data_IF_010294777646
#
_entry.id   IF_010294777646
#
_cell.length_a   1.000
_cell.length_b   1.000
_cell.length_c   1.000
_cell.angle_alpha   90.00
_cell.angle_beta   90.00
_cell.angle_gamma   90.00
#
_symmetry.space_group_name_H-M   'P 1'
#
loop_
_entity.id
_entity.type
_entity.pdbx_description
1 polymer ?
#
# COMPACT_ATOMS: atom_id res chain seq x y z
N UNK A 1 -0.17 -2.25 5.43
CA UNK A 1 -0.26 -1.29 4.26
C UNK A 1 -0.50 -0.17 5.81
N UNK A 2 0.63 0.87 4.78
CA UNK A 2 0.61 2.42 5.55
C UNK A 2 1.03 3.17 4.26
N UNK A 3 0.62 4.85 4.83
CA UNK A 3 1.43 5.47 3.92
C UNK A 3 0.48 6.94 2.85
N UNK A 4 -0.98 6.11 2.83
CA UNK A 4 -1.99 6.83 2.24
C UNK A 4 -2.25 8.12 3.07
N UNK A 5 -1.94 7.80 3.86
CA UNK A 5 -2.42 9.15 4.86
C UNK A 5 -1.18 10.55 5.00
N UNK A 6 0.09 9.83 4.89
CA UNK A 6 0.83 10.99 4.64
C UNK A 6 0.98 11.51 3.49
N UNK A 7 0.65 10.87 2.05
CA UNK A 7 0.06 11.08 0.47
C UNK A 7 -0.45 12.26 0.90
N UNK A 8 -1.51 12.26 1.48
CA UNK A 8 -2.95 12.66 1.74
C UNK A 8 -2.51 14.07 2.89
N UNK A 9 -1.42 13.95 3.74
CA UNK A 9 -1.40 14.85 4.49
C UNK A 9 0.50 15.94 3.60
N UNK A 10 0.73 15.61 2.48
CA UNK A 10 1.87 15.91 1.41
C UNK A 10 3.54 15.88 2.45
N UNK A 11 3.43 15.04 2.97
CA UNK A 11 4.64 14.80 3.84
C UNK A 11 5.95 14.77 2.50
N UNK A 12 6.73 15.15 2.82
CA UNK A 12 8.03 15.38 2.09
C UNK A 12 8.60 13.86 1.87
N UNK A 13 9.32 13.23 0.82
CA UNK A 13 9.70 12.05 0.49
C UNK A 13 10.76 11.53 1.75
N UNK A 14 11.49 12.64 2.44
CA UNK A 14 12.56 11.92 3.27
C UNK A 14 11.88 12.11 4.87
N UNK A 15 11.01 13.08 5.40
CA UNK A 15 10.26 12.46 6.49
C UNK A 15 9.16 11.24 6.24
N UNK A 16 8.77 11.00 4.82
CA UNK A 16 7.84 9.43 4.86
C UNK A 16 9.02 8.43 5.01
N UNK A 17 10.09 8.63 4.17
CA UNK A 17 11.18 7.77 4.52
C UNK A 17 11.76 6.89 6.00
N UNK A 18 11.66 8.28 6.63
CA UNK A 18 11.85 7.87 7.74
C UNK A 18 10.71 6.87 9.00
N UNK A 19 9.69 7.67 8.33
CA UNK A 19 8.43 7.15 9.65
C UNK A 19 8.27 5.60 8.72
N UNK A 20 8.42 5.48 7.48
CA UNK A 20 8.24 4.20 7.15
C UNK A 20 9.20 2.77 7.72
N UNK A 21 10.55 3.65 7.64
CA UNK A 21 11.69 2.99 8.23
C UNK A 21 11.32 2.24 9.96
N UNK A 22 10.90 3.23 10.58
CA UNK A 22 10.63 3.12 11.68
C UNK A 22 9.75 2.45 12.45
N UNK A 23 8.67 2.43 11.24
CA UNK A 23 7.26 1.67 11.70
C UNK A 23 7.62 0.34 11.16
N UNK A 24 8.62 -0.03 10.38
CA UNK A 24 8.75 -1.06 9.79
C UNK A 24 10.06 -2.07 10.92
N UNK A 25 10.68 -1.44 11.53
CA UNK A 25 11.53 -1.85 12.31
C UNK A 25 10.36 -2.49 13.53
N UNK A 26 9.70 -1.21 14.29
CA UNK A 26 8.66 -1.80 15.26
C UNK A 26 7.77 -2.94 14.64
N UNK A 27 7.21 -3.44 13.67
CA UNK A 27 6.91 -4.65 13.13
C UNK A 27 7.91 -5.89 13.12
N UNK A 28 9.06 -5.55 12.89
CA UNK A 28 10.14 -6.85 12.81
C UNK A 28 10.32 -7.08 14.48
N UNK A 29 10.26 -6.34 15.35
CA UNK A 29 10.68 -5.87 16.67
C UNK A 29 9.60 -7.12 17.18
N UNK A 30 8.08 -6.97 16.80
CA UNK A 30 7.18 -7.67 17.22
C UNK A 30 7.34 -9.19 16.26
N UNK A 31 7.59 -9.18 15.18
CA UNK A 31 8.07 -11.39 14.81
C UNK A 31 9.46 -11.47 15.05
N UNK A 32 10.15 -10.98 16.35
CA UNK A 32 11.03 -12.02 16.77
C UNK A 32 12.40 -11.56 16.20
N UNK A 33 12.27 -10.12 15.20
CA UNK A 33 12.90 -10.17 13.98
C UNK A 33 13.07 -11.10 12.40
N UNK A 34 12.04 -11.88 12.66
CA UNK A 34 11.82 -12.53 11.29
C UNK A 34 11.24 -12.22 10.00
N UNK A 35 11.72 -11.22 9.63
CA UNK A 35 11.45 -10.63 8.29
C UNK A 35 10.69 -10.95 6.93
N UNK A 36 10.74 -12.98 7.05
CA UNK A 36 9.76 -13.47 6.34
C UNK A 36 8.07 -13.35 6.62
N UNK A 37 8.18 -13.05 8.00
CA UNK A 37 6.68 -12.66 8.64
C UNK A 37 6.14 -11.43 8.71
N UNK A 38 6.38 -10.26 7.75
CA UNK A 38 6.33 -9.39 7.94
C UNK A 38 6.15 -8.85 6.20
N UNK A 39 5.29 -8.42 5.60
CA UNK A 39 4.49 -8.32 4.23
C UNK A 39 4.12 -7.00 4.21
N UNK A 40 4.90 -6.18 3.52
CA UNK A 40 4.43 -4.67 2.72
C UNK A 40 3.69 -4.74 1.66
N UNK A 41 2.82 -4.14 1.58
CA UNK A 41 1.91 -4.06 0.64
C UNK A 41 1.85 -2.63 0.48
N UNK A 42 1.81 -2.21 -1.01
CA UNK A 42 1.85 -0.65 -1.41
C UNK A 42 0.61 0.23 -1.45
N UNK A 43 0.44 1.11 -1.43
CA UNK A 43 -0.17 2.14 -1.34
C UNK A 43 -1.59 2.20 -2.31
N UNK A 44 -2.65 1.96 -2.21
CA UNK A 44 -3.38 1.76 -2.81
C UNK A 44 -3.81 3.29 -3.32
N UNK A 45 -4.12 3.99 -4.59
CA UNK A 45 -4.17 4.95 -5.79
C UNK A 45 -5.61 5.47 -5.50
N UNK A 46 -6.44 6.51 -4.24
CA UNK A 46 -7.43 6.93 -4.36
C UNK A 46 -7.95 7.92 -5.17
N UNK A 47 -6.52 8.26 -5.98
CA UNK A 47 -6.68 9.11 -7.48
C UNK A 47 -7.42 8.91 -8.05
N UNK A 48 -7.43 7.82 -8.18
CA UNK A 48 -8.78 6.94 -9.27
C UNK A 48 -10.25 7.07 -8.87
N UNK A 49 -10.57 7.71 -7.93
CA UNK A 49 -11.82 7.47 -7.36
C UNK A 49 -12.99 8.61 -7.13
N UNK A 50 -13.77 8.37 -7.45
CA UNK A 50 -14.69 9.49 -7.37
C UNK A 50 -14.58 10.82 -6.80
N UNK A 51 -14.00 10.41 -5.16
CA UNK A 51 -13.80 11.41 -4.01
C UNK A 51 -13.18 12.26 -4.71
N UNK A 52 -11.66 11.15 -5.30
CA UNK A 52 -10.68 12.72 -6.05
C UNK A 52 -10.85 13.40 -7.00
N UNK A 53 -11.92 13.27 -7.97
CA UNK A 53 -11.94 13.90 -9.33
C UNK A 53 -11.98 15.32 -9.37
N UNK A 54 -11.79 15.85 -7.99
CA UNK A 54 -11.64 17.24 -7.91
C UNK A 54 -10.16 17.82 -7.40
N UNK A 55 -9.43 16.57 -7.16
CA UNK A 55 -8.17 17.12 -6.60
C UNK A 55 -7.33 16.99 -8.40
N UNK A 56 -5.81 17.19 -7.74
CA UNK A 56 -4.40 17.24 -8.98
C UNK A 56 -4.69 15.22 -8.83
N UNK A 57 -5.12 14.72 -9.45
CA UNK A 57 -5.34 13.30 -9.64
C UNK A 57 -3.57 12.99 -9.86
N UNK A 58 -3.43 13.30 -10.84
CA UNK A 58 -1.83 12.90 -11.95
C UNK A 58 -0.52 13.30 -11.13
N UNK A 59 -1.10 14.40 -9.68
CA UNK A 59 0.05 14.41 -8.62
C UNK A 59 -0.30 13.73 -7.42
N UNK A 60 -1.40 12.91 -7.07
CA UNK A 60 -1.70 11.80 -6.15
C UNK A 60 -1.06 10.67 -7.04
N UNK A 61 -1.15 10.10 -7.85
CA UNK A 61 -0.76 9.09 -8.60
C UNK A 61 1.05 9.40 -8.54
N UNK A 62 1.66 10.03 -9.41
CA UNK A 62 3.21 10.66 -8.74
C UNK A 62 3.83 10.42 -7.32
N UNK A 63 3.06 10.52 -6.35
CA UNK A 63 3.42 10.86 -5.32
C UNK A 63 3.42 9.41 -4.41
N UNK A 64 2.04 8.81 -4.80
CA UNK A 64 1.83 7.31 -4.32
C UNK A 64 3.09 6.01 -4.74
N UNK A 65 3.18 6.58 -6.16
CA UNK A 65 4.52 5.82 -6.86
C UNK A 65 5.55 6.02 -6.40
N UNK A 66 6.27 7.44 -5.99
CA UNK A 66 7.33 7.81 -5.21
C UNK A 66 7.24 6.92 -4.15
N UNK A 67 5.91 7.30 -2.83
CA UNK A 67 5.89 6.57 -1.69
C UNK A 67 6.21 5.08 -1.70
N UNK A 68 5.87 4.15 -2.56
CA UNK A 68 5.66 2.34 -3.17
C UNK A 68 7.26 2.23 -3.46
N UNK A 69 7.63 3.32 -3.94
CA UNK A 69 9.23 3.03 -4.40
C UNK A 69 10.11 2.76 -3.01
N UNK A 70 9.67 4.20 -2.07
CA UNK A 70 10.28 4.06 -1.13
C UNK A 70 10.33 2.55 0.12
N UNK A 71 8.85 2.55 0.02
CA UNK A 71 8.34 1.37 0.54
C UNK A 71 9.11 0.04 0.20
N UNK A 72 8.88 -0.20 -1.15
CA UNK A 72 9.64 -1.21 -1.90
C UNK A 72 11.28 -1.29 -1.40
N UNK A 73 11.93 -0.48 -1.32
CA UNK A 73 13.44 -0.32 -1.33
C UNK A 73 13.78 -0.77 -0.04
N UNK A 74 12.97 -0.09 1.13
CA UNK A 74 13.44 -0.34 2.30
C UNK A 74 12.96 -1.89 2.96
N UNK A 75 11.26 -2.41 2.61
CA UNK A 75 11.52 -3.47 2.91
C UNK A 75 12.45 -4.92 1.83
N UNK A 76 12.69 -4.49 0.60
CA UNK A 76 13.73 -5.19 0.05
C UNK A 76 14.70 -5.33 0.93
N UNK A 77 15.32 -4.24 1.02
CA UNK A 77 16.66 -4.08 2.25
C UNK A 77 16.59 -4.42 3.74
N UNK A 78 15.31 -5.18 3.92
CA UNK A 78 15.16 -5.62 5.34
C UNK A 78 14.46 -7.12 5.29
N UNK A 79 14.57 -7.95 4.19
CA UNK A 79 13.80 -9.26 3.32
C UNK A 79 12.56 -9.50 3.71
N UNK A 80 11.64 -8.36 3.46
CA UNK A 80 10.42 -8.44 3.84
C UNK A 80 10.08 -8.51 2.37
N UNK A 81 8.78 -9.62 2.59
CA UNK A 81 7.81 -9.69 1.23
C UNK A 81 7.31 -8.11 0.62
N UNK A 82 7.05 -8.11 0.06
CA UNK A 82 6.44 -7.19 -0.82
C UNK A 82 5.36 -7.33 -1.82
N UNK A 83 4.11 -6.84 -1.60
CA UNK A 83 3.31 -6.93 -2.80
C UNK A 83 2.58 -5.57 -3.03
N UNK A 84 2.69 -5.52 -4.41
CA UNK A 84 1.86 -4.27 -5.21
C UNK A 84 0.48 -4.70 -5.52
N UNK A 85 -0.30 -4.07 -4.83
CA UNK A 85 -1.36 -4.00 -4.85
C UNK A 85 -2.12 -2.72 -5.72
N UNK A 86 -0.85 -1.64 -5.78
CA UNK A 86 -1.53 -0.40 -6.67
C UNK A 86 -1.68 -0.58 -7.32
N UNK A 87 -1.54 -1.21 -9.01
CA UNK A 87 -2.19 -1.56 -9.98
C UNK A 87 -3.47 -2.04 -9.99
N UNK A 88 -3.85 -3.15 -9.06
CA UNK A 88 -5.18 -3.77 -8.68
C UNK A 88 -6.05 -2.80 -8.53
N UNK A 89 -5.53 -1.74 -7.39
CA UNK A 89 -6.52 -0.25 -6.95
C UNK A 89 -7.03 0.27 -7.86
N UNK A 90 -6.06 0.91 -9.15
CA UNK A 90 -6.23 1.51 -10.43
C UNK A 90 -7.55 1.28 -11.50
N UNK A 91 -7.88 -0.15 -10.88
CA UNK A 91 -8.81 -0.94 -11.83
C UNK A 91 -10.21 0.28 -11.35
N UNK A 92 -10.32 0.33 -10.69
CA UNK A 92 -11.35 1.11 -9.97
C UNK A 92 -12.07 2.43 -10.76
N UNK A 93 -10.83 2.96 -11.36
CA UNK A 93 -11.31 4.04 -12.49
C UNK A 93 -12.55 3.71 -13.48
N UNK A 94 -12.64 2.12 -13.91
CA UNK A 94 -13.80 1.44 -15.04
C UNK A 94 -14.41 0.73 -14.17
N UNK A 95 -14.38 0.34 -13.09
CA UNK A 95 -14.87 -0.68 -11.93
C UNK A 95 -15.28 -0.42 -10.56
N UNK A 96 -16.73 0.58 -10.85
CA UNK A 96 -16.74 0.71 -9.63
C UNK A 96 -17.80 0.14 -8.50
N UNK A 97 -17.49 -0.61 -8.69
CA UNK A 97 -17.61 -2.06 -7.71
C UNK A 97 -16.39 -2.20 -6.76
N UNK A 98 -14.97 -1.98 -7.48
CA UNK A 98 -14.17 -2.08 -6.38
C UNK A 98 -13.97 -0.70 -5.28
N UNK A 99 -14.99 0.12 -5.35
CA UNK A 99 -15.03 1.17 -4.56
C UNK A 99 -16.13 1.24 -3.26
N UNK A 100 -16.02 1.36 -2.11
CA UNK A 100 -17.32 1.12 -1.43
C UNK A 100 -18.30 2.78 -1.13
N UNK A 101 -19.14 2.44 -0.90
CA UNK A 101 -20.87 3.62 -0.94
C UNK A 101 -20.04 5.15 -0.65
N UNK A 102 -18.84 5.30 0.14
CA UNK A 102 -17.87 6.70 0.04
C UNK A 102 -17.37 6.51 -1.07
N UNK A 103 -17.50 6.18 -1.52
CA UNK A 103 -16.95 6.58 -2.86
C UNK A 103 -15.23 7.34 -2.90
N UNK A 104 -14.39 6.67 -2.09
CA UNK A 104 -12.96 6.88 -1.34
C UNK A 104 -12.23 5.42 -1.23
N UNK A 105 -13.06 4.58 -0.31
CA UNK A 105 -12.30 3.33 0.05
C UNK A 105 -12.65 2.22 -0.71
N UNK A 106 -11.31 1.02 -0.49
CA UNK A 106 -11.65 0.27 -1.52
C UNK A 106 -12.81 -0.78 -0.83
N UNK A 107 -13.67 -1.44 -2.00
CA UNK A 107 -14.82 -1.99 -1.33
C UNK A 107 -14.19 -3.81 -1.17
N UNK A 108 -15.30 -4.35 0.01
CA UNK A 108 -14.89 -5.92 0.45
C UNK A 108 -14.51 -6.85 -1.16
N UNK A 109 -15.15 -6.37 -2.39
CA UNK A 109 -14.42 -7.32 -3.48
C UNK A 109 -13.02 -6.64 -4.00
N UNK A 110 -12.41 -5.26 -3.52
CA UNK A 110 -11.13 -5.20 -3.46
C UNK A 110 -9.92 -5.59 -2.71
N UNK A 111 -10.83 -5.38 -1.32
CA UNK A 111 -9.76 -6.62 -0.67
C UNK A 111 -9.95 -7.65 -0.67
N UNK A 112 -10.53 -8.44 -1.04
CA UNK A 112 -10.44 -10.07 -1.14
C UNK A 112 -9.73 -10.16 -2.33
N UNK A 113 -9.55 -9.09 -3.65
CA UNK A 113 -8.42 -9.54 -4.42
C UNK A 113 -7.31 -9.33 -4.15
N UNK A 114 -7.11 -8.61 -2.87
CA UNK A 114 -5.80 -8.19 -2.36
C UNK A 114 -5.41 -9.52 -1.50
N UNK A 115 -6.29 -10.02 -0.84
CA UNK A 115 -6.32 -11.27 0.37
C UNK A 115 -5.92 -12.45 -0.74
N UNK A 116 -6.15 -13.00 -1.79
CA UNK A 116 -6.37 -13.94 -2.86
C UNK A 116 -4.41 -13.35 -3.71
N UNK A 117 -3.90 -12.27 -3.74
CA UNK A 117 -2.37 -12.09 -4.05
C UNK A 117 -1.89 -12.54 -2.65
N UNK A 118 -1.89 -12.11 -1.53
CA UNK A 118 -1.17 -12.24 -0.53
C UNK A 118 -1.25 -13.72 0.26
N UNK A 119 -2.48 -14.40 0.07
CA UNK A 119 -2.19 -15.83 0.89
C UNK A 119 -1.47 -16.57 0.21
N UNK A 120 -0.81 -17.26 -1.11
CA UNK A 120 -0.16 -17.86 -1.23
C UNK A 120 1.33 -17.29 -1.09
N UNK A 121 1.52 -16.27 -0.43
CA UNK A 121 2.57 -16.17 -0.29
C UNK A 121 3.03 -16.20 1.82
N UNK A 122 1.92 -16.26 1.92
CA UNK A 122 1.56 -16.26 3.50
C UNK A 122 1.74 -17.82 3.65
N UNK A 123 1.25 -18.42 3.09
CA UNK A 123 1.06 -20.33 2.59
C UNK A 123 2.58 -20.76 3.01
N UNK A 124 3.33 -20.24 1.96
CA UNK A 124 4.46 -20.63 1.46
C UNK A 124 4.89 -20.48 2.70
N UNK A 125 5.50 -19.69 3.99
CA UNK A 125 5.79 -20.05 5.05
C UNK A 125 5.26 -21.02 6.48
N UNK A 126 4.24 -21.27 6.19
CA UNK A 126 3.63 -22.40 6.74
C UNK A 126 4.46 -23.83 6.60
N UNK A 127 4.54 -23.94 5.17
CA UNK A 127 5.93 -25.55 4.59
C UNK A 127 6.92 -25.37 5.46
#
# INVERSE_FOLDING_TARGET
>A
LIGVNDQYRRWDSALYRSRFRDALQQALRLTGGKSSHVFVLSIPDYGVTAYAQHLDTASIRREIDGYNRINREIASAAGCPYLDITPLTREARWNRNLICGDSLHPSGIDYGRWADRLAPMMEALLQ
#
